data_IF_549883897137
#
_entry.id   IF_549883897137
#
_cell.length_a   1.000
_cell.length_b   1.000
_cell.length_c   1.000
_cell.angle_alpha   90.00
_cell.angle_beta   90.00
_cell.angle_gamma   90.00
#
_symmetry.space_group_name_H-M   'P 1'
#
loop_
_entity.id
_entity.type
_entity.pdbx_description
1 polymer ?
#
# COMPACT_ATOMS: atom_id res chain seq x y z
N UNK A 1 12.85 -35.69 23.75
CA UNK A 1 11.87 -35.15 24.31
C UNK A 1 12.46 -33.60 23.94
N UNK A 2 11.49 -32.85 23.19
CA UNK A 2 11.52 -31.57 23.20
C UNK A 2 12.03 -30.75 24.88
N UNK A 3 13.23 -29.85 24.61
CA UNK A 3 13.41 -29.05 25.49
C UNK A 3 12.34 -28.23 25.96
N UNK A 4 12.72 -27.70 27.50
CA UNK A 4 11.32 -27.02 27.75
C UNK A 4 11.51 -26.02 28.22
N UNK A 5 10.89 -24.90 28.90
CA UNK A 5 11.63 -23.34 29.89
C UNK A 5 12.07 -24.20 30.92
N UNK A 6 11.65 -25.43 31.52
CA UNK A 6 12.09 -25.99 33.14
C UNK A 6 13.18 -26.35 32.59
N UNK A 7 13.55 -27.02 32.08
CA UNK A 7 14.90 -27.06 31.55
C UNK A 7 15.96 -26.32 30.94
N UNK A 8 15.50 -24.93 30.56
CA UNK A 8 17.00 -23.95 30.65
C UNK A 8 16.88 -23.33 32.58
N UNK A 9 15.74 -23.31 33.09
CA UNK A 9 15.55 -22.54 34.10
C UNK A 9 16.66 -23.59 35.17
N UNK A 10 16.23 -25.09 35.32
CA UNK A 10 17.21 -25.55 35.97
C UNK A 10 18.67 -25.57 35.41
N UNK A 11 18.85 -25.29 34.22
CA UNK A 11 20.47 -25.33 33.74
C UNK A 11 20.65 -23.71 34.18
N UNK A 12 20.25 -22.29 34.07
CA UNK A 12 20.26 -21.40 34.35
C UNK A 12 20.36 -21.36 36.17
N UNK A 13 20.03 -21.74 36.90
CA UNK A 13 20.17 -21.82 38.33
C UNK A 13 18.86 -20.99 38.78
N UNK A 14 17.65 -20.49 38.45
CA UNK A 14 16.39 -19.83 38.60
C UNK A 14 14.90 -20.60 38.34
N UNK A 15 14.22 -19.62 38.28
CA UNK A 15 12.91 -20.50 38.36
C UNK A 15 12.30 -19.91 36.99
N UNK A 16 11.54 -20.90 36.14
CA UNK A 16 11.03 -20.81 34.95
C UNK A 16 10.12 -19.28 34.47
N UNK A 17 9.51 -18.33 35.93
CA UNK A 17 8.96 -17.39 36.09
C UNK A 17 9.59 -16.31 35.38
N UNK A 18 11.32 -16.75 35.97
CA UNK A 18 12.44 -15.71 35.76
C UNK A 18 13.00 -15.62 34.00
N UNK A 19 13.39 -17.31 33.92
CA UNK A 19 13.67 -17.24 32.14
C UNK A 19 12.26 -16.83 31.28
N UNK A 20 11.10 -16.82 32.07
CA UNK A 20 10.12 -16.25 31.01
C UNK A 20 10.05 -14.39 31.20
N UNK A 21 10.67 -13.93 32.15
CA UNK A 21 10.84 -12.56 32.42
C UNK A 21 12.13 -12.09 31.81
N UNK A 22 12.91 -12.96 31.45
CA UNK A 22 14.26 -12.57 31.02
C UNK A 22 14.08 -12.59 29.01
N UNK A 23 13.26 -13.42 28.70
CA UNK A 23 12.55 -13.70 27.38
C UNK A 23 11.82 -12.75 26.54
N UNK A 24 11.29 -11.82 28.04
CA UNK A 24 10.22 -10.94 27.41
C UNK A 24 10.85 -9.98 27.53
N UNK A 25 12.26 -9.70 28.06
CA UNK A 25 12.93 -8.09 28.25
C UNK A 25 12.26 -7.51 29.30
N UNK A 26 11.52 -8.04 30.49
CA UNK A 26 11.57 -7.21 31.04
C UNK A 26 12.82 -6.49 32.30
N UNK A 27 12.61 -5.30 32.48
CA UNK A 27 13.51 -4.55 33.09
C UNK A 27 14.26 -4.62 34.18
N UNK A 28 13.39 -5.69 35.38
CA UNK A 28 13.93 -6.04 36.43
C UNK A 28 14.52 -7.48 36.80
N UNK A 29 15.26 -7.69 35.69
CA UNK A 29 16.30 -8.85 35.98
C UNK A 29 17.47 -8.53 35.48
N UNK A 30 18.55 -8.44 36.49
CA UNK A 30 20.18 -8.20 37.13
C UNK A 30 20.89 -8.67 35.27
N UNK A 31 21.77 -7.67 34.85
CA UNK A 31 22.91 -8.46 33.55
C UNK A 31 23.11 -10.12 33.92
N UNK A 32 23.48 -10.14 35.19
CA UNK A 32 24.43 -11.37 35.27
C UNK A 32 23.00 -12.78 34.74
N UNK A 33 22.03 -12.28 35.48
CA UNK A 33 20.85 -13.11 35.35
C UNK A 33 20.51 -13.73 33.87
N UNK A 34 20.34 -12.87 33.44
CA UNK A 34 20.15 -12.37 31.75
C UNK A 34 21.59 -13.45 31.14
N UNK A 35 22.37 -13.22 31.37
CA UNK A 35 23.78 -13.54 30.50
C UNK A 35 23.63 -15.22 31.01
N UNK A 36 23.51 -15.89 31.99
CA UNK A 36 23.15 -17.19 32.85
C UNK A 36 21.92 -17.55 31.80
N UNK A 37 20.58 -16.90 31.94
CA UNK A 37 19.44 -17.73 31.18
C UNK A 37 19.48 -17.98 29.49
N UNK A 38 20.38 -16.48 28.71
CA UNK A 38 20.64 -16.71 27.26
C UNK A 38 21.89 -17.67 27.45
N UNK A 39 23.10 -18.44 28.00
CA UNK A 39 23.91 -18.96 28.02
C UNK A 39 23.45 -20.42 28.08
N UNK A 40 22.66 -21.07 29.15
CA UNK A 40 21.62 -21.78 29.16
C UNK A 40 20.82 -22.32 27.84
N UNK A 41 20.08 -21.08 27.36
CA UNK A 41 19.05 -21.30 26.38
C UNK A 41 19.75 -21.70 25.07
N UNK A 42 21.34 -20.76 24.73
CA UNK A 42 22.12 -21.51 23.68
C UNK A 42 22.64 -23.07 24.06
N UNK A 43 23.18 -23.65 25.43
CA UNK A 43 23.26 -24.28 24.94
C UNK A 43 22.56 -26.00 24.94
N UNK A 44 21.45 -25.31 25.85
CA UNK A 44 20.35 -26.43 25.32
C UNK A 44 19.47 -26.28 23.79
N UNK A 45 19.65 -25.42 22.77
CA UNK A 45 19.26 -25.10 21.67
C UNK A 45 17.71 -25.06 21.75
N UNK A 46 17.56 -23.91 23.09
CA UNK A 46 15.97 -23.73 23.23
C UNK A 46 15.65 -22.55 22.65
N UNK A 47 14.47 -22.92 21.99
CA UNK A 47 14.04 -21.78 21.21
C UNK A 47 12.68 -21.35 21.95
N UNK A 48 12.16 -20.01 22.64
CA UNK A 48 11.03 -19.48 22.82
C UNK A 48 9.75 -20.20 21.97
N UNK A 49 8.92 -21.04 22.50
CA UNK A 49 7.70 -21.27 21.80
C UNK A 49 6.62 -19.85 21.92
N UNK A 50 6.36 -19.09 20.52
CA UNK A 50 5.28 -18.42 20.48
C UNK A 50 4.05 -18.83 20.50
N UNK A 51 3.30 -20.05 20.90
CA UNK A 51 2.24 -20.16 20.84
C UNK A 51 2.38 -20.15 22.44
N UNK A 52 3.32 -20.95 22.83
CA UNK A 52 3.26 -20.58 24.83
C UNK A 52 3.30 -18.72 25.12
N UNK A 53 4.15 -18.37 24.29
CA UNK A 53 4.25 -16.72 24.45
C UNK A 53 2.80 -16.15 24.64
N UNK A 54 2.40 -16.65 22.83
CA UNK A 54 0.45 -16.02 22.68
C UNK A 54 -0.28 -16.14 24.03
N UNK A 55 -0.19 -17.77 24.07
CA UNK A 55 -0.95 -18.01 25.72
C UNK A 55 -0.66 -17.03 26.94
N UNK A 56 0.31 -17.21 27.34
CA UNK A 56 1.28 -16.13 28.34
C UNK A 56 0.44 -14.08 28.00
N UNK A 57 0.52 -14.22 27.04
CA UNK A 57 0.20 -12.92 26.85
C UNK A 57 -0.88 -12.04 26.12
N UNK A 58 -1.56 -13.41 25.98
CA UNK A 58 -3.00 -13.12 25.06
C UNK A 58 -3.03 -12.15 24.19
N UNK A 59 -1.38 -12.20 23.27
CA UNK A 59 -1.19 -11.42 21.98
C UNK A 59 -0.62 -12.63 20.66
N UNK A 60 -1.15 -12.84 19.82
CA UNK A 60 -0.76 -13.88 18.69
C UNK A 60 0.60 -13.26 17.99
N UNK A 61 0.86 -12.49 18.23
CA UNK A 61 2.52 -11.97 17.78
C UNK A 61 2.46 -11.65 16.17
N UNK A 62 1.19 -11.85 15.70
CA UNK A 62 1.18 -11.32 14.32
C UNK A 62 -0.45 -10.14 13.99
N UNK A 63 0.25 -9.13 12.50
CA UNK A 63 -0.53 -8.72 11.92
C UNK A 63 -1.09 -9.11 10.56
N UNK A 64 -2.52 -9.24 10.43
CA UNK A 64 -3.39 -9.74 9.25
C UNK A 64 -3.36 -8.63 7.89
N UNK A 65 -3.10 -9.05 6.64
CA UNK A 65 -3.25 -7.93 5.55
C UNK A 65 -3.88 -8.64 5.03
N UNK A 66 -5.06 -8.17 4.90
CA UNK A 66 -5.99 -8.69 3.47
C UNK A 66 -5.75 -7.77 2.36
N UNK A 67 -6.29 -8.67 1.26
CA UNK A 67 -5.99 -8.36 -0.17
C UNK A 67 -7.58 -9.15 -0.36
N UNK A 68 -7.97 -8.49 -1.82
CA UNK A 68 -8.50 -8.53 -2.53
C UNK A 68 -8.25 -8.86 -3.99
N UNK A 69 -7.60 -9.99 -3.96
CA UNK A 69 -7.06 -10.46 -5.02
C UNK A 69 -8.41 -12.11 -5.84
N UNK A 70 -8.68 -11.44 -6.73
CA UNK A 70 -9.38 -12.76 -7.47
C UNK A 70 -8.70 -13.66 -8.40
N UNK A 71 -7.11 -12.83 -8.57
CA UNK A 71 -6.11 -13.65 -9.45
C UNK A 71 -4.76 -13.52 -8.84
N UNK A 72 -4.13 -14.45 -9.71
CA UNK A 72 -2.05 -13.78 -8.86
C UNK A 72 -1.51 -12.59 -9.61
N UNK A 73 -2.44 -11.58 -10.00
CA UNK A 73 -1.83 -10.39 -10.64
C UNK A 73 -1.72 -9.30 -9.38
N UNK A 74 -2.46 -9.69 -8.37
CA UNK A 74 -2.25 -8.93 -7.03
C UNK A 74 -0.76 -9.01 -6.63
N UNK A 75 0.12 -9.51 -6.91
CA UNK A 75 1.24 -9.85 -6.32
C UNK A 75 2.43 -9.32 -7.48
N UNK A 76 1.96 -9.06 -8.30
CA UNK A 76 2.75 -8.51 -9.54
C UNK A 76 2.26 -6.97 -9.95
N UNK A 77 1.44 -6.67 -8.97
CA UNK A 77 1.44 -5.09 -8.69
C UNK A 77 2.37 -4.31 -8.11
N UNK A 78 3.10 -3.51 -8.39
CA UNK A 78 4.31 -3.18 -7.85
C UNK A 78 4.22 -2.33 -6.77
N UNK A 79 3.04 -1.82 -6.67
CA UNK A 79 2.17 -0.37 -5.24
C UNK A 79 2.69 -1.44 -4.20
N UNK A 80 1.42 -2.82 -4.54
CA UNK A 80 1.42 -3.58 -3.31
C UNK A 80 2.69 -4.24 -2.83
N UNK A 81 3.35 -4.85 -3.76
CA UNK A 81 4.55 -5.55 -3.34
C UNK A 81 5.17 -4.60 -2.38
N UNK A 82 5.33 -3.20 -2.89
CA UNK A 82 6.39 -2.47 -2.21
C UNK A 82 5.73 -2.17 -0.67
N UNK A 83 4.57 -1.82 -0.63
CA UNK A 83 3.61 -1.34 0.84
C UNK A 83 4.13 -2.69 1.31
N UNK A 84 3.73 -3.94 1.21
CA UNK A 84 3.86 -5.35 1.51
C UNK A 84 4.85 -5.31 2.42
N UNK A 85 5.91 -5.33 1.84
CA UNK A 85 7.68 -5.31 2.25
C UNK A 85 7.64 -4.33 3.28
N UNK A 86 7.37 -2.76 3.20
CA UNK A 86 7.14 -1.86 4.11
C UNK A 86 6.60 -2.09 5.43
N UNK A 87 5.47 -2.80 5.46
CA UNK A 87 4.67 -3.44 6.28
C UNK A 87 5.45 -4.72 7.27
N UNK A 88 5.67 -5.61 6.11
CA UNK A 88 6.79 -6.67 6.69
C UNK A 88 8.09 -6.15 7.67
N UNK A 89 8.89 -5.29 7.48
CA UNK A 89 9.82 -4.30 8.35
C UNK A 89 9.49 -3.83 9.25
N UNK A 90 8.31 -3.23 9.38
CA UNK A 90 7.97 -2.66 10.57
C UNK A 90 7.19 -3.75 11.09
N UNK A 91 6.71 -4.63 11.25
CA UNK A 91 6.09 -5.68 11.92
C UNK A 91 7.52 -6.56 12.42
N UNK A 92 8.47 -7.02 11.94
CA UNK A 92 9.90 -7.66 12.08
C UNK A 92 10.27 -6.85 12.90
N UNK A 93 10.70 -5.45 12.89
CA UNK A 93 11.50 -4.59 14.30
C UNK A 93 10.79 -4.89 15.05
N UNK A 94 9.61 -5.14 15.43
CA UNK A 94 8.79 -5.38 16.70
C UNK A 94 7.88 -6.69 17.31
N UNK A 95 9.06 -7.54 16.10
CA UNK A 95 8.85 -9.16 16.90
C UNK A 95 7.47 -9.96 16.02
N UNK A 96 6.73 -8.99 14.98
CA UNK A 96 5.49 -9.44 14.99
C UNK A 96 5.44 -9.99 13.20
N UNK A 97 4.85 -11.10 12.53
CA UNK A 97 4.93 -11.95 11.31
C UNK A 97 3.13 -11.24 10.82
N UNK A 98 3.70 -11.00 9.38
CA UNK A 98 2.29 -10.91 8.38
C UNK A 98 1.85 -12.13 8.00
N UNK A 99 0.89 -11.75 8.29
CA UNK A 99 -0.16 -13.17 7.99
C UNK A 99 -0.85 -12.03 6.80
N UNK A 100 -0.66 -13.32 5.50
CA UNK A 100 -1.32 -12.36 4.16
C UNK A 100 -3.04 -13.25 3.75
N UNK A 101 -3.96 -12.85 4.26
CA UNK A 101 -5.44 -13.21 3.61
C UNK A 101 -6.04 -12.67 2.70
N UNK A 102 -6.32 -13.75 1.54
CA UNK A 102 -7.12 -12.73 0.33
C UNK A 102 -8.86 -12.97 0.92
N UNK A 103 -9.63 -11.98 0.98
CA UNK A 103 -10.94 -11.42 1.19
C UNK A 103 -11.99 -11.83 0.18
N UNK A 104 -11.47 -12.19 -1.24
CA UNK A 104 -12.24 -11.81 -2.37
C UNK A 104 -12.92 -12.77 -2.36
N UNK A 105 -12.34 -14.15 -1.89
CA UNK A 105 -12.65 -15.68 -1.78
C UNK A 105 -13.55 -16.50 -0.86
N UNK A 106 -13.46 -15.85 -0.05
CA UNK A 106 -14.13 -16.25 1.64
C UNK A 106 -16.04 -16.07 1.14
N UNK A 107 -16.83 -16.68 0.98
CA UNK A 107 -18.28 -16.46 1.66
C UNK A 107 -18.43 -16.17 2.91
N UNK A 108 -18.08 -15.40 3.50
CA UNK A 108 -17.67 -14.69 5.22
C UNK A 108 -16.98 -15.07 5.90
N UNK A 109 -16.17 -14.24 6.64
CA UNK A 109 -15.46 -15.06 7.78
C UNK A 109 -13.85 -14.93 7.47
N UNK A 110 -13.56 -14.25 6.44
CA UNK A 110 -11.59 -14.59 6.39
C UNK A 110 -11.33 -13.82 7.97
N UNK A 111 -11.57 -12.30 7.52
CA UNK A 111 -11.48 -11.43 8.39
C UNK A 111 -12.04 -11.95 9.95
N UNK A 112 -13.27 -12.23 10.18
CA UNK A 112 -13.78 -12.60 11.28
C UNK A 112 -13.31 -13.87 11.73
N UNK A 113 -12.89 -14.72 10.66
CA UNK A 113 -11.57 -16.14 11.52
C UNK A 113 -10.54 -15.55 11.89
N UNK A 114 -9.85 -14.54 10.65
CA UNK A 114 -8.59 -13.82 11.79
C UNK A 114 -8.37 -13.30 13.37
N UNK A 115 -9.73 -12.85 13.20
CA UNK A 115 -9.80 -12.22 14.61
C UNK A 115 -10.38 -13.22 15.80
N UNK A 116 -11.62 -13.97 15.35
CA UNK A 116 -12.05 -15.16 16.29
C UNK A 116 -11.49 -16.13 16.68
N UNK A 117 -10.35 -16.22 15.97
CA UNK A 117 -9.58 -17.56 16.02
C UNK A 117 -8.33 -16.62 16.82
N UNK A 118 -8.08 -15.68 17.03
CA UNK A 118 -6.96 -14.65 17.75
C UNK A 118 -5.61 -15.24 17.13
N UNK A 119 -5.74 -15.23 15.50
CA UNK A 119 -4.34 -15.86 14.73
C UNK A 119 -3.50 -14.48 14.26
N UNK A 120 -4.67 -13.07 14.70
CA UNK A 120 -3.81 -11.92 14.60
C UNK A 120 -4.29 -10.93 15.58
N UNK A 121 -3.58 -9.79 15.79
CA UNK A 121 -3.68 -8.65 17.17
C UNK A 121 -3.74 -7.11 16.13
N UNK A 122 -4.58 -7.63 14.78
CA UNK A 122 -4.27 -6.12 14.40
C UNK A 122 -4.94 -6.79 12.75
N UNK A 123 -5.49 -5.47 11.88
CA UNK A 123 -5.29 -6.14 10.39
C UNK A 123 -5.51 -5.00 9.35
N UNK A 124 -4.44 -4.86 8.22
CA UNK A 124 -4.95 -4.08 7.37
C UNK A 124 -5.73 -4.50 6.06
N UNK A 125 -6.27 -3.17 6.16
CA UNK A 125 -7.65 -3.80 4.98
C UNK A 125 -7.50 -3.14 3.49
N UNK A 126 -8.03 -3.80 2.38
CA UNK A 126 -7.71 -2.78 1.45
C UNK A 126 -9.38 -1.88 1.59
N UNK A 127 -9.04 -0.71 0.99
CA UNK A 127 -10.47 -0.01 1.11
C UNK A 127 -11.84 -0.25 0.50
N UNK A 128 -12.14 -1.31 -0.75
CA UNK A 128 -12.99 -1.73 -0.93
C UNK A 128 -13.72 -2.50 0.51
N UNK A 129 -13.16 -3.13 1.00
CA UNK A 129 -13.29 -4.16 2.66
C UNK A 129 -14.43 -3.04 3.26
N UNK A 130 -14.32 -1.84 3.12
CA UNK A 130 -14.66 -1.00 4.34
C UNK A 130 -16.54 -1.05 4.03
N UNK A 131 -17.24 -1.52 5.01
CA UNK A 131 -18.47 -1.15 5.29
C UNK A 131 -19.39 -1.14 6.05
N UNK A 132 -19.95 -0.57 6.58
CA UNK A 132 -21.07 -0.36 7.50
C UNK A 132 -21.36 -1.94 9.05
N UNK A 133 -21.62 -2.74 7.83
CA UNK A 133 -21.66 -4.26 8.45
C UNK A 133 -19.57 -4.56 8.82
N UNK A 134 -18.95 -4.08 8.25
CA UNK A 134 -17.87 -4.92 8.61
C UNK A 134 -17.14 -4.02 9.85
N UNK A 135 -17.40 -2.22 9.71
CA UNK A 135 -17.38 -2.16 10.67
C UNK A 135 -17.77 -2.23 12.61
N UNK A 136 -18.94 -2.45 12.15
CA UNK A 136 -19.32 -3.69 13.28
C UNK A 136 -18.80 -4.64 13.49
N UNK A 137 -18.60 -5.63 13.12
CA UNK A 137 -18.02 -6.49 13.44
C UNK A 137 -17.20 -6.53 13.68
N UNK A 138 -16.06 -5.70 13.30
CA UNK A 138 -14.45 -5.29 13.63
C UNK A 138 -14.65 -4.66 15.21
N UNK A 139 -15.73 -3.86 15.48
CA UNK A 139 -15.73 -2.98 16.38
C UNK A 139 -14.47 -2.42 16.98
N UNK A 140 -14.19 -2.82 18.00
CA UNK A 140 -12.80 -1.82 19.11
C UNK A 140 -11.22 -2.64 18.73
N UNK A 141 -11.48 -3.68 17.71
CA UNK A 141 -10.37 -4.90 17.21
C UNK A 141 -9.41 -3.82 15.96
N UNK A 142 -8.67 -3.68 16.78
CA UNK A 142 -7.26 -2.82 15.66
C UNK A 142 -7.35 -3.17 14.48
N UNK A 143 -7.67 -1.81 13.21
CA UNK A 143 -7.70 -2.37 12.19
C UNK A 143 -7.40 -0.85 11.42
N UNK A 144 -6.43 -0.96 10.20
CA UNK A 144 -6.20 0.05 9.28
C UNK A 144 -6.26 0.13 7.98
N UNK A 145 -7.15 0.86 7.40
CA UNK A 145 -7.12 0.60 6.14
C UNK A 145 -5.79 1.26 5.06
N UNK A 146 -5.17 0.44 4.37
CA UNK A 146 -4.43 1.40 3.33
C UNK A 146 -5.44 1.90 1.88
N UNK A 147 -5.36 2.62 2.24
CA UNK A 147 -5.98 3.53 1.04
C UNK A 147 -7.22 4.23 1.30
N UNK A 148 -8.25 5.28 1.30
CA UNK A 148 -9.37 6.20 1.80
C UNK A 148 -10.42 5.28 1.05
N UNK A 149 -11.05 4.56 2.39
CA UNK A 149 -12.48 4.28 1.67
C UNK A 149 -13.19 5.11 1.36
N UNK A 150 -14.26 4.59 0.19
CA UNK A 150 -15.33 5.22 -0.23
C UNK A 150 -16.38 5.79 0.38
N UNK A 151 -16.77 4.90 1.57
CA UNK A 151 -17.59 5.91 2.70
C UNK A 151 -17.09 5.18 3.57
N UNK A 152 -17.72 6.27 4.56
CA UNK A 152 -17.66 5.62 6.18
C UNK A 152 -15.91 6.28 6.17
N UNK A 153 -15.64 7.22 5.63
CA UNK A 153 -14.07 8.16 5.62
C UNK A 153 -13.86 8.63 6.77
N UNK A 154 -14.55 9.40 7.50
CA UNK A 154 -14.70 10.18 8.61
C UNK A 154 -14.39 9.16 9.88
N UNK A 155 -15.17 7.89 9.55
CA UNK A 155 -14.89 6.96 10.81
C UNK A 155 -14.01 5.63 10.86
N UNK A 156 -13.72 6.04 9.88
CA UNK A 156 -12.40 4.34 9.05
C UNK A 156 -11.15 5.23 9.93
N UNK A 157 -10.29 4.21 10.28
CA UNK A 157 -8.42 4.76 10.35
C UNK A 157 -8.17 4.06 9.04
N UNK A 158 -7.65 5.09 8.24
CA UNK A 158 -6.84 4.84 7.52
C UNK A 158 -5.31 5.77 6.81
N UNK A 159 -4.49 5.39 6.15
CA UNK A 159 -3.46 5.92 5.43
C UNK A 159 -3.45 6.17 3.75
N UNK A 160 -3.77 7.11 3.02
CA UNK A 160 -3.43 6.92 1.87
C UNK A 160 -2.50 8.31 0.98
N UNK A 161 -2.33 8.32 -0.02
CA UNK A 161 -1.61 9.24 -0.51
C UNK A 161 -2.68 10.38 -1.15
N UNK A 162 -1.84 11.41 -1.18
CA UNK A 162 -2.84 12.66 -1.87
C UNK A 162 -3.46 12.68 -3.56
N UNK A 163 -4.04 11.42 -3.66
CA UNK A 163 -4.41 11.45 -4.82
C UNK A 163 -5.06 12.69 -5.89
N UNK A 164 -5.66 13.22 -5.25
CA UNK A 164 -5.96 14.57 -6.04
C UNK A 164 -5.07 15.75 -5.84
N UNK A 165 -4.65 16.31 -4.94
CA UNK A 165 -3.23 17.20 -5.35
C UNK A 165 -2.56 16.83 -6.36
N UNK A 166 -2.18 15.38 -6.35
CA UNK A 166 -0.99 14.73 -7.48
C UNK A 166 -1.38 15.01 -8.84
N UNK A 167 -3.08 14.81 -9.07
CA UNK A 167 -3.66 14.94 -10.49
C UNK A 167 -3.62 16.05 -10.70
N UNK A 168 -4.10 17.21 -9.92
CA UNK A 168 -4.02 18.71 -9.95
C UNK A 168 -2.43 19.14 -10.61
N UNK A 169 -1.37 18.61 -9.75
CA UNK A 169 -0.17 18.87 -9.90
C UNK A 169 0.42 18.60 -11.25
N UNK A 170 0.15 17.13 -11.56
CA UNK A 170 0.09 16.61 -13.34
C UNK A 170 -0.24 17.15 -14.37
N UNK A 171 -1.73 18.05 -14.06
CA UNK A 171 -2.43 18.75 -14.81
C UNK A 171 -1.50 20.00 -15.11
N UNK A 172 -1.13 21.22 -13.84
CA UNK A 172 -0.53 22.10 -13.98
C UNK A 172 0.67 22.04 -14.22
N UNK A 173 1.89 21.04 -13.76
CA UNK A 173 2.66 20.86 -14.74
C UNK A 173 2.53 20.64 -16.38
N UNK A 174 1.71 20.23 -16.98
CA UNK A 174 1.66 20.03 -18.18
C UNK A 174 1.15 20.93 -18.76
N UNK A 175 0.47 21.99 -18.55
CA UNK A 175 -0.12 23.41 -18.60
C UNK A 175 1.25 24.65 -18.40
N UNK A 176 1.71 24.46 -17.46
CA UNK A 176 3.10 25.30 -17.60
C UNK A 176 4.09 24.69 -18.60
N UNK A 177 3.83 23.79 -19.23
CA UNK A 177 4.83 22.87 -19.96
C UNK A 177 4.18 23.82 -21.74
N UNK A 178 3.07 24.08 -21.87
CA UNK A 178 2.30 24.59 -22.82
C UNK A 178 1.41 23.72 -23.57
N UNK A 179 1.11 22.78 -23.03
CA UNK A 179 -0.07 21.92 -23.39
C UNK A 179 -1.48 22.04 -23.20
N UNK A 180 -2.35 22.44 -24.12
CA UNK A 180 -3.56 23.28 -24.09
C UNK A 180 -4.88 22.32 -23.59
N UNK A 181 -4.91 20.82 -24.34
CA UNK A 181 -5.91 19.89 -24.50
C UNK A 181 -5.44 18.82 -23.98
N UNK A 182 -5.77 18.86 -22.34
CA UNK A 182 -5.32 17.24 -21.18
C UNK A 182 -6.09 16.75 -21.22
N UNK A 183 -6.19 15.41 -21.42
CA UNK A 183 -7.14 14.18 -21.05
C UNK A 183 -6.49 13.39 -20.06
N UNK A 184 -7.52 12.73 -19.48
CA UNK A 184 -7.26 11.78 -18.65
C UNK A 184 -7.75 10.75 -19.15
N UNK A 185 -6.26 9.40 -18.45
CA UNK A 185 -6.72 8.35 -19.97
C UNK A 185 -6.48 6.93 -18.50
N UNK A 186 -7.39 6.13 -17.82
CA UNK A 186 -7.42 5.27 -17.34
C UNK A 186 -8.20 5.09 -15.93
N UNK A 187 -8.09 3.72 -15.53
CA UNK A 187 -8.59 4.01 -14.10
C UNK A 187 -9.69 3.49 -14.45
N UNK A 188 -10.10 2.25 -13.31
CA UNK A 188 -11.36 1.33 -13.37
C UNK A 188 -12.14 2.60 -12.15
N UNK A 189 -13.38 2.85 -12.46
CA UNK A 189 -14.13 3.58 -11.34
C UNK A 189 -14.82 3.19 -10.27
N UNK A 190 -14.49 1.93 -10.50
CA UNK A 190 -15.17 1.36 -8.57
C UNK A 190 -13.52 1.77 -7.76
N UNK A 191 -12.72 1.94 -8.08
CA UNK A 191 -11.71 2.16 -7.19
C UNK A 191 -11.78 3.80 -6.78
N UNK A 192 -11.35 3.88 -5.61
CA UNK A 192 -12.12 5.10 -5.10
C UNK A 192 -10.67 6.03 -5.30
N UNK A 193 -9.63 5.56 -5.27
CA UNK A 193 -8.58 6.24 -5.61
C UNK A 193 -8.10 6.98 -6.70
N UNK A 194 -8.63 6.16 -8.25
CA UNK A 194 -9.39 6.77 -9.30
C UNK A 194 -10.22 7.96 -9.51
N UNK A 195 -11.26 7.50 -8.29
CA UNK A 195 -12.66 8.93 -8.76
C UNK A 195 -11.43 10.47 -8.16
N UNK A 196 -10.59 10.17 -7.45
CA UNK A 196 -9.82 11.02 -6.38
C UNK A 196 -9.33 11.53 -7.72
N UNK A 197 -8.29 10.73 -8.48
CA UNK A 197 -7.54 11.61 -9.44
C UNK A 197 -8.06 12.11 -10.58
N UNK A 198 -9.27 11.57 -11.14
CA UNK A 198 -10.17 12.14 -11.56
C UNK A 198 -10.63 13.81 -11.38
N UNK A 199 -10.91 13.54 -10.01
CA UNK A 199 -11.31 15.09 -9.26
C UNK A 199 -10.03 16.39 -9.78
N UNK A 200 -8.90 15.86 -9.30
CA UNK A 200 -7.68 16.43 -9.25
C UNK A 200 -7.56 17.16 -10.56
N UNK A 201 -7.60 15.83 -11.88
CA UNK A 201 -7.53 16.60 -12.95
C UNK A 201 -8.52 17.46 -13.43
N UNK A 202 -10.03 17.12 -12.82
CA UNK A 202 -11.32 18.77 -13.24
C UNK A 202 -11.16 19.64 -12.72
N UNK A 203 -10.56 19.89 -11.17
CA UNK A 203 -10.52 20.50 -10.41
C UNK A 203 -8.81 21.99 -11.34
N UNK A 204 -8.37 21.16 -11.46
CA UNK A 204 -6.86 21.99 -12.37
C UNK A 204 -7.14 22.19 -13.96
N UNK A 205 -8.06 21.31 -14.88
CA UNK A 205 -8.23 21.45 -16.03
C UNK A 205 -9.07 22.81 -16.61
N UNK A 206 -8.44 23.20 -17.59
CA UNK A 206 -8.84 24.41 -17.76
C UNK A 206 -9.87 24.78 -19.07
N UNK A 207 -9.54 23.80 -19.63
CA UNK A 207 -9.99 22.98 -20.62
C UNK A 207 -11.30 22.50 -21.05
N UNK A 208 -11.31 21.85 -22.45
CA UNK A 208 -12.84 20.71 -22.83
C UNK A 208 -12.37 19.41 -21.51
N UNK A 209 -13.72 18.76 -20.95
CA UNK A 209 -13.05 17.53 -20.00
C UNK A 209 -13.06 16.25 -21.13
N UNK A 210 -11.97 15.96 -21.00
CA UNK A 210 -11.49 14.45 -22.11
C UNK A 210 -11.40 13.35 -21.01
N UNK A 211 -12.23 12.11 -20.67
CA UNK A 211 -12.21 11.09 -19.32
C UNK A 211 -11.86 10.16 -20.33
N UNK A 212 -11.21 9.14 -20.50
CA UNK A 212 -10.78 7.66 -21.43
C UNK A 212 -10.56 6.73 -20.08
N UNK A 213 -12.08 6.31 -19.30
CA UNK A 213 -12.49 5.21 -18.71
C UNK A 213 -11.95 3.61 -19.10
N UNK A 214 -10.93 3.16 -18.57
CA UNK A 214 -10.07 1.71 -19.00
C UNK A 214 -10.85 0.43 -17.80
N UNK A 215 -10.89 -0.43 -18.56
CA UNK A 215 -10.80 -1.66 -17.29
C UNK A 215 -9.83 -1.83 -16.32
N UNK A 216 -8.36 -1.04 -16.78
CA UNK A 216 -7.39 -1.32 -16.18
C UNK A 216 -6.04 -2.22 -16.50
N UNK A 217 -6.58 -2.28 -17.94
CA UNK A 217 -5.48 -3.10 -18.80
C UNK A 217 -4.54 -1.65 -19.63
N UNK A 218 -3.55 -2.45 -20.02
CA UNK A 218 -2.79 -1.89 -20.90
C UNK A 218 -3.17 -1.95 -22.84
N UNK A 219 -4.06 -2.79 -22.73
CA UNK A 219 -4.80 -3.46 -24.00
C UNK A 219 -5.78 -2.48 -23.75
N UNK A 220 -6.77 -2.47 -23.05
CA UNK A 220 -7.64 -1.40 -23.47
C UNK A 220 -7.54 0.52 -23.25
N UNK A 221 -6.19 0.74 -22.47
CA UNK A 221 -6.25 1.79 -22.61
C UNK A 221 -5.65 2.34 -23.78
N UNK A 222 -5.04 1.25 -25.16
CA UNK A 222 -4.45 1.33 -26.22
C UNK A 222 -5.41 1.52 -27.37
N UNK A 223 -6.07 0.81 -27.10
CA UNK A 223 -7.41 0.75 -27.40
C UNK A 223 -8.25 2.35 -27.70
N UNK A 224 -8.12 2.82 -26.85
CA UNK A 224 -8.92 3.96 -26.13
C UNK A 224 -8.07 5.07 -26.30
N UNK A 225 -6.81 5.54 -26.20
CA UNK A 225 -5.84 6.90 -26.94
C UNK A 225 -5.74 6.30 -28.24
N UNK A 226 -5.64 4.67 -28.66
CA UNK A 226 -5.65 5.22 -30.80
C UNK A 226 -6.77 5.66 -30.97
N UNK A 227 -7.89 5.13 -30.50
CA UNK A 227 -9.20 5.78 -30.81
C UNK A 227 -9.20 7.54 -30.90
N UNK A 228 -9.18 7.67 -29.71
CA UNK A 228 -8.80 9.11 -28.97
C UNK A 228 -7.83 9.82 -30.25
N UNK A 229 -6.73 9.82 -29.74
CA UNK A 229 -5.87 10.49 -30.93
C UNK A 229 -5.89 10.13 -32.64
N UNK A 230 -6.77 9.42 -32.83
CA UNK A 230 -7.36 9.20 -34.18
C UNK A 230 -8.05 10.43 -34.88
N UNK A 231 -8.87 11.30 -33.44
CA UNK A 231 -9.63 12.85 -34.45
C UNK A 231 -8.62 14.04 -34.56
N UNK A 232 -9.40 14.74 -35.32
CA UNK A 232 -8.65 15.96 -35.85
C UNK A 232 -8.20 17.06 -34.69
N UNK A 233 -9.17 17.06 -33.70
CA UNK A 233 -8.90 18.03 -32.26
C UNK A 233 -8.40 16.79 -31.16
N UNK A 234 -7.74 15.98 -31.30
CA UNK A 234 -7.18 15.31 -30.14
C UNK A 234 -6.26 15.89 -29.36
N UNK A 235 -6.78 15.10 -27.89
CA UNK A 235 -5.82 16.01 -27.00
C UNK A 235 -4.40 15.77 -27.45
N UNK A 236 -3.27 17.01 -26.81
CA UNK A 236 -1.84 17.19 -26.40
C UNK A 236 -1.24 16.86 -25.52
N UNK A 237 -1.85 15.95 -24.38
CA UNK A 237 -1.10 15.91 -23.50
C UNK A 237 -2.05 14.53 -22.52
N UNK A 238 -1.59 13.89 -21.79
CA UNK A 238 -2.46 13.04 -21.04
C UNK A 238 -1.94 13.24 -19.51
N UNK A 239 -3.32 12.83 -18.93
CA UNK A 239 -2.70 12.01 -17.47
C UNK A 239 -3.23 11.10 -17.10
N UNK A 240 -2.16 10.24 -17.07
CA UNK A 240 -2.48 8.89 -17.17
C UNK A 240 -2.44 8.65 -15.40
N UNK A 241 -3.77 7.47 -15.19
CA UNK A 241 -4.00 7.00 -13.71
C UNK A 241 -3.12 6.00 -13.55
N UNK A 242 -2.34 5.60 -14.19
CA UNK A 242 -1.20 4.84 -13.51
C UNK A 242 -0.27 4.44 -15.12
N UNK A 243 1.09 3.06 -14.51
CA UNK A 243 1.83 3.14 -15.51
C UNK A 243 1.56 1.99 -16.88
N UNK A 244 0.22 1.54 -16.49
CA UNK A 244 -0.41 0.50 -17.71
C UNK A 244 -1.18 1.52 -18.26
N UNK A 245 -1.73 2.37 -17.80
CA UNK A 245 -2.44 3.74 -19.42
C UNK A 245 -1.72 3.85 -19.95
N UNK A 246 -0.04 4.50 -19.12
CA UNK A 246 0.44 5.05 -20.10
C UNK A 246 1.39 4.61 -21.33
N UNK A 247 1.76 2.91 -20.64
CA UNK A 247 2.38 1.89 -21.85
C UNK A 247 1.17 1.55 -22.94
N UNK A 248 -0.13 1.55 -22.69
CA UNK A 248 -1.29 1.78 -23.38
C UNK A 248 -1.07 2.92 -24.78
N UNK A 249 -1.28 4.00 -23.47
CA UNK A 249 -0.72 5.33 -24.29
C UNK A 249 0.03 5.69 -25.25
N UNK A 250 1.51 4.89 -24.86
CA UNK A 250 3.04 4.92 -25.56
C UNK A 250 3.09 4.29 -27.11
N UNK A 251 2.43 2.98 -26.89
CA UNK A 251 1.93 2.04 -27.87
C UNK A 251 1.09 2.41 -29.21
N UNK A 252 0.16 3.07 -28.46
CA UNK A 252 -1.00 4.17 -29.37
C UNK A 252 -0.21 5.56 -30.78
N UNK A 253 0.66 6.35 -29.16
CA UNK A 253 1.81 6.96 -29.85
C UNK A 253 2.47 7.07 -31.17
N UNK A 254 3.37 5.59 -31.03
CA UNK A 254 4.40 5.14 -31.42
C UNK A 254 3.33 4.51 -32.88
N UNK A 255 2.38 3.72 -33.31
CA UNK A 255 1.64 3.46 -34.10
C UNK A 255 1.03 4.83 -35.04
N UNK A 256 1.02 5.18 -34.11
CA UNK A 256 0.61 7.23 -34.99
C UNK A 256 1.46 7.65 -35.88
N UNK A 257 2.82 7.11 -35.59
CA UNK A 257 3.71 8.04 -35.38
C UNK A 257 3.58 9.72 -34.49
N UNK A 258 3.34 9.49 -33.57
CA UNK A 258 3.21 10.83 -33.18
C UNK A 258 4.23 10.85 -32.00
N UNK A 259 4.92 11.86 -31.79
CA UNK A 259 6.24 11.90 -31.55
C UNK A 259 5.93 12.39 -29.70
N UNK A 260 6.51 11.92 -28.60
CA UNK A 260 6.45 12.11 -27.16
C UNK A 260 7.92 12.67 -27.19
N UNK A 261 7.87 14.34 -26.83
CA UNK A 261 6.93 15.01 -25.85
C UNK A 261 6.37 16.32 -26.64
N UNK A 262 7.06 15.81 -27.76
CA UNK A 262 6.42 17.26 -28.68
C UNK A 262 5.13 17.39 -29.24
N UNK A 263 4.41 16.67 -29.67
CA UNK A 263 3.25 16.24 -30.19
C UNK A 263 2.38 16.21 -29.13
N UNK A 264 2.50 14.99 -27.83
CA UNK A 264 1.87 14.47 -26.53
C UNK A 264 2.75 14.54 -25.34
N UNK A 265 2.09 15.40 -24.91
CA UNK A 265 2.60 14.80 -22.98
C UNK A 265 2.08 14.44 -22.32
N UNK A 266 3.00 13.22 -21.71
CA UNK A 266 2.10 12.19 -20.34
C UNK A 266 3.22 12.31 -19.44
N UNK A 267 2.22 12.37 -18.47
CA UNK A 267 2.33 12.41 -16.76
C UNK A 267 1.26 11.13 -16.81
N UNK A 268 2.27 10.28 -16.01
CA UNK A 268 1.57 8.68 -15.37
C UNK A 268 1.87 9.03 -13.53
N UNK A 269 0.73 8.01 -12.72
CA UNK A 269 1.51 7.70 -11.68
C UNK A 269 1.93 6.63 -11.49
N UNK A 270 2.35 6.26 -10.46
CA UNK A 270 2.88 5.22 -9.33
C UNK A 270 4.92 5.52 -10.07
N UNK A 271 5.31 5.99 -9.22
CA UNK A 271 7.18 5.34 -9.88
C UNK A 271 7.70 4.08 -9.74
N UNK A 272 7.21 3.21 -11.29
CA UNK A 272 7.78 2.18 -10.88
C UNK A 272 9.37 2.36 -11.65
N UNK A 273 10.07 1.26 -11.55
CA UNK A 273 11.34 0.97 -11.89
C UNK A 273 11.50 1.42 -13.75
N UNK A 274 10.23 0.52 -14.35
CA UNK A 274 10.28 0.74 -15.97
C UNK A 274 9.67 2.13 -16.26
N UNK A 275 9.24 3.04 -15.47
CA UNK A 275 8.85 4.38 -15.91
C UNK A 275 10.32 5.33 -16.19
N UNK A 276 11.48 4.55 -15.67
CA UNK A 276 12.46 5.50 -16.70
C UNK A 276 13.44 5.18 -17.60
N UNK A 277 13.01 3.73 -18.07
CA UNK A 277 13.81 2.91 -18.86
C UNK A 277 12.69 2.87 -20.05
N UNK A 278 11.69 3.94 -19.84
CA UNK A 278 10.87 3.88 -21.06
C UNK A 278 11.25 4.70 -22.23
N UNK A 279 11.00 4.60 -23.50
CA UNK A 279 11.25 5.94 -23.94
C UNK A 279 10.12 6.71 -24.87
N UNK A 280 10.14 7.64 -24.46
CA UNK A 280 10.67 8.38 -23.38
C UNK A 280 10.83 8.38 -21.83
N UNK A 281 11.55 8.56 -21.09
CA UNK A 281 11.36 8.37 -19.71
C UNK A 281 9.94 9.11 -19.42
N UNK A 282 9.31 8.55 -18.39
CA UNK A 282 7.75 8.79 -17.80
C UNK A 282 7.96 9.87 -16.66
N UNK A 283 7.36 10.84 -17.00
CA UNK A 283 7.50 11.95 -16.02
C UNK A 283 5.75 11.30 -14.98
N UNK A 284 6.02 11.40 -13.41
CA UNK A 284 5.83 10.78 -13.14
C UNK A 284 5.07 11.32 -11.76
N UNK A 285 3.64 11.34 -11.30
CA UNK A 285 3.10 11.60 -9.48
C UNK A 285 4.14 10.28 -8.92
N UNK A 286 4.89 10.92 -8.10
CA UNK A 286 5.09 9.84 -7.40
C UNK A 286 4.29 9.78 -5.85
N UNK A 287 3.75 8.51 -5.92
CA UNK A 287 3.57 7.70 -4.64
C UNK A 287 4.20 7.11 -3.40
N UNK A 288 4.96 7.89 -2.48
CA UNK A 288 5.91 6.86 -1.88
C UNK A 288 5.17 5.63 -0.98
N UNK A 289 4.80 4.66 -1.63
CA UNK A 289 4.43 3.41 -1.49
C UNK A 289 5.06 2.62 -0.21
N UNK A 290 6.36 2.66 0.17
CA UNK A 290 7.14 2.23 1.07
C UNK A 290 7.01 2.82 2.35
N UNK A 291 6.79 4.88 2.57
CA UNK A 291 6.14 5.20 3.17
C UNK A 291 4.46 5.11 3.70
N UNK A 292 4.25 4.70 2.41
CA UNK A 292 2.70 4.14 2.51
C UNK A 292 2.40 3.06 3.93
N UNK A 293 3.44 2.14 3.29
CA UNK A 293 2.95 1.22 3.96
C UNK A 293 3.39 0.64 5.29
N UNK A 294 4.87 1.78 5.85
CA UNK A 294 5.54 2.02 6.94
C UNK A 294 4.39 2.68 7.94
N UNK A 295 3.90 3.90 7.54
CA UNK A 295 2.84 4.80 7.93
C UNK A 295 1.65 3.95 8.45
N UNK A 296 1.57 2.97 7.36
CA UNK A 296 -0.05 2.17 8.13
C UNK A 296 -0.02 1.23 9.43
N UNK A 297 1.56 0.55 9.18
CA UNK A 297 1.96 -0.64 10.06
C UNK A 297 2.29 0.14 11.13
N UNK A 298 2.94 1.57 11.11
CA UNK A 298 3.28 2.33 12.95
C UNK A 298 1.68 2.63 13.48
N UNK A 299 1.02 3.33 12.32
CA UNK A 299 -0.89 3.77 12.71
C UNK A 299 -1.13 2.62 13.54
N UNK A 300 -1.14 1.24 12.75
CA UNK A 300 -1.86 -0.20 13.40
C UNK A 300 -1.50 -0.66 14.66
N UNK A 301 0.61 -0.56 15.11
CA UNK A 301 0.52 -0.96 15.94
C UNK A 301 0.36 -0.04 17.22
N UNK A 302 0.01 1.49 16.95
CA UNK A 302 -0.34 2.33 17.78
C UNK A 302 -1.57 1.95 17.81
N UNK A 303 -2.59 1.49 17.44
CA UNK A 303 -3.45 0.67 17.58
C UNK A 303 -3.72 -0.50 18.61
N UNK A 304 -3.25 -1.26 18.23
CA UNK A 304 -2.61 -2.59 19.26
C UNK A 304 -2.30 -1.95 20.50
N UNK A 305 -1.41 -1.20 20.62
CA UNK A 305 -1.36 -0.16 21.89
C UNK A 305 -2.03 0.39 22.85
N UNK A 306 -3.67 0.44 22.46
CA UNK A 306 -4.43 1.19 22.26
C UNK A 306 -3.77 2.88 22.77
N UNK A 307 -2.88 3.31 21.87
CA UNK A 307 -2.24 4.57 22.16
C UNK A 307 -2.91 5.64 21.41
N UNK A 308 -3.80 5.37 20.15
CA UNK A 308 -4.72 6.31 19.50
C UNK A 308 -5.79 5.70 19.20
N UNK A 309 -7.10 6.73 19.63
CA UNK A 309 -8.26 5.77 18.37
C UNK A 309 -8.28 6.19 17.05
N UNK A 310 -9.42 6.33 16.61
CA UNK A 310 -9.07 6.37 14.73
C UNK A 310 -8.83 7.58 14.32
N UNK A 311 -7.64 7.73 13.37
CA UNK A 311 -6.95 8.46 12.38
C UNK A 311 -6.80 8.66 11.23
N UNK A 312 -7.05 9.44 10.66
CA UNK A 312 -7.21 9.68 9.39
C UNK A 312 -5.26 10.02 8.49
N UNK A 313 -4.30 9.69 7.87
CA UNK A 313 -3.39 9.86 7.83
C UNK A 313 -2.99 10.29 6.23
N UNK A 314 -3.07 11.16 5.85
CA UNK A 314 -2.90 12.07 4.11
C UNK A 314 -1.76 11.93 4.10
N UNK A 315 -0.64 11.52 3.32
CA UNK A 315 1.10 11.79 2.60
C UNK A 315 1.00 12.19 1.27
N UNK A 316 1.52 13.57 0.97
CA UNK A 316 1.74 14.40 0.01
C UNK A 316 2.49 13.29 -0.90
N UNK A 317 2.25 14.11 -2.39
CA UNK A 317 2.72 13.29 -3.55
C UNK A 317 3.67 14.19 -4.13
N UNK A 318 4.58 14.01 -4.89
CA UNK A 318 5.51 14.49 -5.35
C UNK A 318 5.53 14.11 -7.00
N UNK A 319 5.90 15.71 -7.87
CA UNK A 319 6.12 15.17 -9.22
C UNK A 319 7.59 14.75 -9.90
N UNK A 320 8.21 13.89 -10.26
CA UNK A 320 9.42 13.25 -10.66
C UNK A 320 9.28 13.38 -12.30
N UNK A 321 10.13 14.64 -12.91
CA UNK A 321 9.82 15.40 -14.09
C UNK A 321 11.10 14.22 -14.70
N UNK A 322 10.58 13.64 -16.29
CA UNK A 322 11.23 13.33 -16.75
C UNK A 322 10.84 13.79 -18.35
N UNK A 323 11.79 12.91 -19.40
CA UNK A 323 10.99 13.61 -20.81
C UNK A 323 10.18 13.49 -21.66
N UNK A 324 9.10 12.99 -20.74
CA UNK A 324 7.71 12.90 -21.66
C UNK A 324 7.51 13.65 -21.45
N UNK A 325 7.38 14.77 -20.69
CA UNK A 325 6.45 16.25 -20.69
C UNK A 325 7.74 17.23 -21.02
N UNK A 326 8.97 16.97 -21.25
CA UNK A 326 9.96 18.22 -21.81
C UNK A 326 10.15 18.59 -23.46
N UNK A 327 8.54 19.10 -22.99
CA UNK A 327 8.53 20.10 -24.98
C UNK A 327 9.81 20.88 -25.09
N UNK A 328 10.51 20.98 -25.96
CA UNK A 328 11.20 22.00 -26.72
C UNK A 328 10.23 23.42 -26.65
N UNK A 329 11.22 24.55 -26.10
CA UNK A 329 10.00 25.68 -26.76
C UNK A 329 10.36 25.53 -27.98
N UNK A 330 9.22 26.01 -28.83
CA UNK A 330 9.35 26.23 -30.44
C UNK A 330 10.06 27.55 -30.43
#
# INVERSE_FOLDING_TARGET
>A
MAVTIHDVAKLAGVNSSTVSRVINGKATITPDTKERVYAAMRELDYHPNSLARSLASGLSGAIGVVVNARDAEAFSNVFFSRSLFAIEKVAQARGYQVIIANGAQSKGGTIENLMKEHKVDGLILPPTTVTPSLLKTVGDFPYVVLGTPDTLRSEACWVDNNNEQGAEMAVRHLQKKGYGKIAYLGGYLKRGFTKRRIRGYQNANEGEETILHTDGTSENAYTLALTELQKDNHPDAFVCNDNLAAFGLLKACKELHLSVPHEIGIVAFDNYPLAEYMDPPLTIVDIDTAMLGEQTAQLLFRRIENKVGNQQIMLSTDLVIRASTERKAK
#
